data_IF_791937145631
#
_entry.id   IF_791937145631
#
_cell.length_a   1.000
_cell.length_b   1.000
_cell.length_c   1.000
_cell.angle_alpha   90.00
_cell.angle_beta   90.00
_cell.angle_gamma   90.00
#
_symmetry.space_group_name_H-M   'P 1'
#
loop_
_entity.id
_entity.type
_entity.pdbx_description
1 polymer ?
#
# COMPACT_ATOMS: atom_id res chain seq x y z
N UNK A 1 -33.14 23.63 -29.22
CA UNK A 1 -31.97 22.69 -29.39
C UNK A 1 -30.70 22.62 -29.24
N UNK A 2 -29.78 21.53 -27.93
CA UNK A 2 -28.95 21.34 -27.68
C UNK A 2 -28.21 20.82 -28.73
N UNK A 3 -26.79 21.10 -29.39
CA UNK A 3 -26.15 20.34 -30.48
C UNK A 3 -25.72 19.18 -29.62
N UNK A 4 -25.53 17.86 -30.79
CA UNK A 4 -25.39 16.44 -30.33
C UNK A 4 -23.84 16.86 -29.38
N UNK A 5 -22.64 17.46 -30.08
CA UNK A 5 -21.76 18.04 -29.59
C UNK A 5 -21.98 18.22 -28.17
N UNK A 6 -22.67 19.22 -27.55
CA UNK A 6 -23.34 19.23 -25.93
C UNK A 6 -23.56 18.78 -25.35
N UNK A 7 -24.46 17.86 -25.98
CA UNK A 7 -25.40 16.46 -25.29
C UNK A 7 -23.63 15.10 -25.07
N UNK A 8 -22.87 14.98 -26.06
CA UNK A 8 -21.82 14.10 -25.52
C UNK A 8 -20.88 14.97 -24.83
N UNK A 9 -20.89 15.94 -24.90
CA UNK A 9 -19.94 16.40 -22.94
C UNK A 9 -20.44 16.34 -22.13
N UNK A 10 -21.94 16.41 -22.16
CA UNK A 10 -22.72 16.62 -20.81
C UNK A 10 -22.93 14.56 -20.67
N UNK A 11 -23.26 14.35 -21.44
CA UNK A 11 -23.17 12.65 -21.11
C UNK A 11 -21.67 12.26 -20.39
N UNK A 12 -20.27 12.49 -21.14
CA UNK A 12 -19.03 12.26 -20.61
C UNK A 12 -18.74 12.82 -19.51
N UNK A 13 -19.29 14.09 -19.14
CA UNK A 13 -19.51 14.52 -17.55
C UNK A 13 -20.24 13.93 -16.50
N UNK A 14 -20.95 13.39 -16.51
CA UNK A 14 -22.09 12.52 -15.92
C UNK A 14 -21.74 11.36 -15.81
N UNK A 15 -21.19 10.36 -17.06
CA UNK A 15 -20.37 9.18 -17.06
C UNK A 15 -19.30 9.05 -15.86
N UNK A 16 -18.56 10.16 -15.81
CA UNK A 16 -17.09 10.66 -15.09
C UNK A 16 -17.37 10.63 -13.58
N UNK A 17 -18.87 11.72 -13.51
CA UNK A 17 -19.45 11.89 -11.75
C UNK A 17 -19.81 10.43 -11.29
N UNK A 18 -20.77 9.81 -12.02
CA UNK A 18 -21.28 8.76 -11.39
C UNK A 18 -19.33 7.69 -11.04
N UNK A 19 -19.17 7.39 -11.65
CA UNK A 19 -17.77 6.90 -11.79
C UNK A 19 -17.05 7.07 -10.52
N UNK A 20 -16.85 8.74 -10.65
CA UNK A 20 -16.33 9.09 -9.50
C UNK A 20 -16.82 8.87 -8.25
N UNK A 21 -18.41 9.02 -8.02
CA UNK A 21 -19.48 8.55 -7.27
C UNK A 21 -19.40 6.98 -6.88
N UNK A 22 -19.26 6.12 -7.40
CA UNK A 22 -19.01 4.82 -6.73
C UNK A 22 -17.37 4.62 -6.56
N UNK A 23 -16.28 4.65 -7.31
CA UNK A 23 -15.56 4.60 -6.61
C UNK A 23 -14.98 5.16 -5.14
N UNK A 24 -15.93 6.74 -5.10
CA UNK A 24 -15.82 7.05 -3.65
C UNK A 24 -16.41 5.98 -2.69
N UNK A 25 -17.85 5.41 -2.85
CA UNK A 25 -18.41 4.33 -2.52
C UNK A 25 -17.24 3.15 -1.83
N UNK A 26 -16.93 2.90 -3.02
CA UNK A 26 -16.15 1.28 -2.91
C UNK A 26 -15.35 1.35 -1.96
N UNK A 27 -14.22 2.36 -1.75
CA UNK A 27 -13.56 3.07 -1.00
C UNK A 27 -13.44 3.22 0.26
N UNK A 28 -14.87 3.92 0.50
CA UNK A 28 -15.16 4.20 1.57
C UNK A 28 -15.73 2.94 2.30
N UNK A 29 -16.30 1.96 1.58
CA UNK A 29 -16.64 0.50 2.04
C UNK A 29 -15.95 -0.31 2.64
N UNK A 30 -14.86 -0.06 1.63
CA UNK A 30 -13.45 -1.21 2.11
C UNK A 30 -12.48 -0.34 3.60
N UNK A 31 -12.39 0.94 3.36
CA UNK A 31 -12.24 1.36 4.22
C UNK A 31 -12.75 1.32 5.90
N UNK A 32 -14.14 1.43 5.89
CA UNK A 32 -15.11 0.98 7.31
C UNK A 32 -14.87 -0.73 7.42
N UNK A 33 -14.86 -1.41 5.97
CA UNK A 33 -14.95 -2.81 6.82
C UNK A 33 -13.43 -2.90 7.13
N UNK A 34 -12.16 -2.88 6.54
CA UNK A 34 -10.35 -2.55 6.97
C UNK A 34 -10.46 -2.26 8.25
N UNK A 35 -10.99 -0.90 8.89
CA UNK A 35 -11.18 -0.65 10.30
C UNK A 35 -11.80 -1.70 11.23
N UNK A 36 -13.23 -2.16 10.82
CA UNK A 36 -13.73 -3.26 11.62
C UNK A 36 -12.92 -4.25 11.60
N UNK A 37 -12.25 -5.22 10.90
CA UNK A 37 -11.43 -6.36 10.73
C UNK A 37 -10.46 -6.30 11.41
N UNK A 38 -9.46 -4.71 11.61
CA UNK A 38 -8.45 -5.49 12.35
C UNK A 38 -8.76 -4.89 13.99
N UNK A 39 -9.46 -4.33 14.18
CA UNK A 39 -10.14 -3.91 15.46
C UNK A 39 -10.63 -5.39 16.21
N UNK A 40 -11.29 -6.54 15.29
CA UNK A 40 -11.23 -7.67 15.92
C UNK A 40 -10.02 -8.85 15.71
N UNK A 41 -8.81 -7.53 15.98
CA UNK A 41 -7.28 -8.68 16.06
C UNK A 41 -6.78 -8.18 17.40
N UNK A 42 -7.52 -7.20 18.45
CA UNK A 42 -6.79 -7.02 19.02
C UNK A 42 -5.24 -6.63 19.14
N UNK A 43 -4.65 -6.43 18.03
CA UNK A 43 -3.69 -5.89 17.88
C UNK A 43 -3.08 -4.44 18.46
N UNK A 44 -1.44 -4.75 19.21
CA UNK A 44 -1.06 -3.65 19.85
C UNK A 44 -0.20 -2.82 18.97
N UNK A 45 0.29 -1.77 19.16
CA UNK A 45 1.43 -1.49 18.38
C UNK A 45 2.23 -0.44 19.58
N UNK A 46 3.82 -0.34 19.35
CA UNK A 46 4.36 0.55 20.38
C UNK A 46 4.66 1.62 19.95
N UNK A 47 3.70 2.22 18.48
CA UNK A 47 3.65 3.70 18.04
C UNK A 47 1.94 3.97 18.16
N UNK A 48 1.93 5.48 17.50
CA UNK A 48 0.30 5.63 17.11
C UNK A 48 0.30 4.79 15.88
N UNK A 49 0.95 4.07 15.59
CA UNK A 49 0.48 3.90 13.88
C UNK A 49 0.40 1.89 14.02
N UNK A 50 -0.34 1.86 12.64
CA UNK A 50 -0.41 -0.14 13.18
C UNK A 50 -0.47 -0.05 11.10
N UNK A 51 0.03 -1.32 10.69
CA UNK A 51 0.36 -1.41 9.23
C UNK A 51 -0.35 -2.47 8.90
N UNK A 52 -1.71 -2.97 8.18
CA UNK A 52 -2.15 -4.12 7.79
C UNK A 52 -1.74 -4.13 5.92
N UNK A 53 -1.10 -5.69 6.34
CA UNK A 53 -1.32 -5.91 4.76
C UNK A 53 -2.12 -7.01 4.44
N UNK A 54 -3.16 -6.26 3.34
CA UNK A 54 -4.39 -7.17 3.12
C UNK A 54 -3.89 -7.94 1.33
N UNK A 55 -3.46 -9.05 1.60
CA UNK A 55 -2.64 -10.16 0.62
C UNK A 55 -3.80 -10.14 -0.43
N UNK A 56 -5.31 -10.16 0.14
CA UNK A 56 -6.10 -10.31 -0.80
C UNK A 56 -6.86 -9.57 -1.97
N UNK A 57 -6.61 -8.35 -1.04
CA UNK A 57 -6.85 -6.90 -1.92
C UNK A 57 -6.06 -6.42 -2.73
N UNK A 58 -4.40 -6.68 -2.45
CA UNK A 58 -3.27 -5.98 -2.66
C UNK A 58 -3.11 -4.59 -2.05
N UNK A 59 -3.50 -4.64 -0.58
CA UNK A 59 -3.37 -3.01 0.36
C UNK A 59 -2.35 -3.30 1.34
N UNK A 60 -1.90 -2.09 1.51
CA UNK A 60 -1.20 -1.49 1.98
C UNK A 60 -1.57 -0.79 3.49
N UNK A 61 -2.87 -0.82 4.10
CA UNK A 61 -3.25 -0.20 5.10
C UNK A 61 -2.20 0.44 6.50
N UNK A 62 -2.22 2.02 6.17
CA UNK A 62 -1.69 2.40 7.86
C UNK A 62 -3.09 2.91 8.75
N UNK A 63 -2.92 2.29 10.15
CA UNK A 63 -4.20 2.81 10.92
C UNK A 63 -3.46 3.38 12.05
N UNK A 64 -4.22 4.80 12.38
CA UNK A 64 -4.22 5.66 13.74
C UNK A 64 -4.39 4.88 14.93
N UNK A 65 -4.05 4.82 15.95
CA UNK A 65 -4.53 5.14 17.09
C UNK A 65 -5.87 6.11 17.35
N UNK A 66 -6.90 6.07 17.57
CA UNK A 66 -7.95 6.48 17.92
C UNK A 66 -8.87 6.11 18.88
N UNK A 67 -8.26 6.66 20.55
CA UNK A 67 -8.47 6.09 22.21
C UNK A 67 -8.63 4.48 22.18
N UNK A 68 -9.31 4.40 22.00
CA UNK A 68 -9.16 2.42 21.83
C UNK A 68 -9.46 1.86 20.88
N UNK A 69 -9.16 1.96 19.70
CA UNK A 69 -9.70 1.63 18.28
C UNK A 69 -8.31 1.96 17.55
N UNK A 70 -8.31 1.31 15.83
CA UNK A 70 -7.20 2.18 15.30
C UNK A 70 -8.66 2.04 13.99
N UNK A 71 -8.16 3.38 13.52
CA UNK A 71 -8.77 3.46 12.40
C UNK A 71 -8.03 3.90 10.98
N UNK A 72 -8.18 3.78 9.81
CA UNK A 72 -7.38 3.65 8.77
C UNK A 72 -6.77 5.01 8.36
N UNK A 73 -5.97 5.41 7.88
CA UNK A 73 -5.41 6.97 7.82
C UNK A 73 -5.21 6.72 6.53
N UNK A 74 -4.63 5.89 5.73
CA UNK A 74 -4.28 6.28 4.38
C UNK A 74 -4.19 4.28 3.98
N UNK A 75 -4.35 3.97 2.72
CA UNK A 75 -4.34 2.85 2.35
C UNK A 75 -3.25 2.86 0.63
N UNK A 76 -2.93 1.90 0.20
CA UNK A 76 -1.98 2.32 -0.75
C UNK A 76 -2.40 1.13 -1.72
N UNK A 77 -2.41 1.08 -3.06
CA UNK A 77 -1.82 -0.03 -3.80
C UNK A 77 -0.55 -1.03 -3.87
N UNK A 78 -0.79 -2.24 -3.45
CA UNK A 78 1.07 -2.73 -3.47
C UNK A 78 0.97 -3.66 -4.33
N UNK A 79 2.00 -4.44 -4.45
CA UNK A 79 2.33 -5.81 -4.95
C UNK A 79 2.91 -6.56 -3.65
N UNK A 80 2.68 -7.43 -4.15
CA UNK A 80 3.37 -8.69 -3.08
C UNK A 80 3.61 -9.98 -3.28
N UNK A 81 4.14 -10.81 -2.86
CA UNK A 81 4.99 -12.11 -3.54
C UNK A 81 4.47 -12.85 -4.61
N UNK A 82 5.33 -13.35 -5.17
CA UNK A 82 4.30 -14.32 -6.18
C UNK A 82 4.28 -15.82 -5.19
N UNK A 83 3.21 -16.65 -5.85
CA UNK A 83 2.85 -17.69 -5.14
C UNK A 83 3.45 -18.55 -4.70
N UNK A 84 4.83 -18.78 -5.51
CA UNK A 84 6.04 -19.56 -4.84
C UNK A 84 6.96 -19.00 -4.14
N UNK A 85 7.00 -17.75 -4.11
CA UNK A 85 8.04 -17.06 -3.42
C UNK A 85 6.61 -15.90 -2.64
N UNK A 86 6.04 -16.49 -1.39
CA UNK A 86 5.26 -15.29 -0.89
C UNK A 86 5.63 -14.57 -0.05
N UNK A 87 4.52 -13.47 0.11
CA UNK A 87 4.83 -12.06 0.97
C UNK A 87 4.24 -13.14 2.42
N UNK A 88 5.24 -13.49 3.23
CA UNK A 88 5.23 -13.83 4.86
C UNK A 88 4.11 -13.27 5.27
N UNK A 89 3.41 -14.00 6.19
CA UNK A 89 2.11 -13.78 6.80
C UNK A 89 1.75 -13.93 8.51
N UNK A 90 1.75 -13.32 9.42
CA UNK A 90 1.89 -13.29 10.46
C UNK A 90 1.43 -11.76 11.15
N UNK A 91 2.47 -11.48 12.42
CA UNK A 91 2.68 -10.43 12.98
C UNK A 91 4.19 -10.18 13.08
N UNK A 92 4.72 -8.94 12.51
CA UNK A 92 5.56 -8.39 12.29
C UNK A 92 6.16 -7.15 13.40
N UNK A 93 7.18 -6.50 13.06
CA UNK A 93 7.59 -5.25 13.50
C UNK A 93 8.29 -4.18 12.74
N UNK A 94 7.67 -3.64 12.62
CA UNK A 94 9.10 -2.36 11.32
C UNK A 94 10.20 -2.51 12.31
N UNK A 95 11.43 -3.16 11.83
CA UNK A 95 12.55 -3.30 11.64
C UNK A 95 13.94 -1.87 10.85
N UNK A 96 14.49 -2.24 10.75
CA UNK A 96 15.97 -1.41 10.06
C UNK A 96 15.34 -0.64 8.65
N UNK A 97 15.65 0.76 8.30
CA UNK A 97 15.33 1.37 7.20
C UNK A 97 16.72 1.70 6.58
N UNK A 98 16.42 2.10 4.98
CA UNK A 98 17.92 2.72 4.08
C UNK A 98 16.86 2.90 2.87
N UNK A 99 17.58 4.06 2.57
CA UNK A 99 17.49 4.69 1.34
C UNK A 99 17.17 3.77 0.59
N UNK A 100 18.01 2.86 0.06
CA UNK A 100 18.23 1.85 -1.69
C UNK A 100 18.78 0.37 -1.04
N UNK A 101 18.49 0.09 -1.96
CA UNK A 101 18.91 -1.60 -2.34
C UNK A 101 18.80 -2.04 -3.66
N UNK A 102 19.34 -3.17 -4.35
CA UNK A 102 19.33 -3.62 -5.37
C UNK A 102 20.23 -3.41 -6.35
N UNK A 103 21.65 -2.13 -6.15
CA UNK A 103 22.02 -2.10 -6.89
C UNK A 103 23.40 -3.31 -7.63
N UNK A 104 23.71 -3.67 -6.57
CA UNK A 104 24.80 -4.88 -6.69
C UNK A 104 23.80 -5.80 -7.78
N UNK A 105 22.73 -5.64 -8.07
CA UNK A 105 22.10 -6.59 -9.08
C UNK A 105 21.52 -5.83 -10.19
N UNK A 106 22.04 -4.53 -10.40
CA UNK A 106 21.87 -4.01 -11.45
C UNK A 106 20.53 -3.50 -11.61
N UNK A 107 19.76 -3.05 -10.29
CA UNK A 107 18.36 -2.53 -10.23
C UNK A 107 18.65 -1.23 -8.87
N UNK A 108 18.17 -0.59 -9.00
CA UNK A 108 17.19 0.33 -7.12
C UNK A 108 15.83 -0.09 -6.92
N UNK A 109 15.61 -0.44 -5.98
CA UNK A 109 14.36 0.16 -5.22
C UNK A 109 14.89 1.37 -4.17
N UNK A 110 13.86 2.13 -4.00
CA UNK A 110 14.14 2.99 -2.90
C UNK A 110 13.25 2.76 -1.41
N UNK A 111 13.55 3.37 -0.50
CA UNK A 111 12.83 4.17 0.77
C UNK A 111 12.44 2.53 1.21
N UNK A 112 13.19 1.57 1.90
CA UNK A 112 12.98 0.56 2.15
C UNK A 112 12.73 0.60 3.75
N UNK A 113 11.92 0.13 3.89
CA UNK A 113 11.25 0.06 5.66
C UNK A 113 10.98 -1.86 5.92
N UNK A 114 12.35 -2.98 6.74
CA UNK A 114 12.51 -3.63 6.99
C UNK A 114 10.89 -4.44 7.58
N UNK A 115 10.58 -5.56 7.10
CA UNK A 115 9.71 -6.27 7.70
C UNK A 115 10.29 -7.55 8.94
N UNK A 116 10.67 -8.26 8.02
CA UNK A 116 11.56 -9.29 8.92
C UNK A 116 12.53 -9.78 7.79
N UNK A 117 13.74 -9.96 8.13
CA UNK A 117 14.99 -10.26 7.43
C UNK A 117 14.77 -10.03 5.60
N UNK A 118 14.64 -10.35 4.54
CA UNK A 118 14.81 -9.62 3.73
C UNK A 118 13.91 -9.32 3.18
N UNK A 119 12.29 -9.78 3.76
CA UNK A 119 11.08 -9.00 3.31
C UNK A 119 10.96 -7.49 3.59
N UNK A 120 10.73 -7.01 2.99
CA UNK A 120 10.81 -5.38 2.52
C UNK A 120 9.75 -4.87 2.74
N UNK A 121 8.98 -3.52 2.96
CA UNK A 121 8.37 -2.41 2.26
C UNK A 121 8.95 -1.64 1.45
N UNK A 122 9.11 -1.73 0.22
CA UNK A 122 10.32 -0.67 -0.46
C UNK A 122 9.19 0.08 -2.22
N UNK A 123 10.04 0.76 -2.83
CA UNK A 123 9.37 1.73 -4.10
C UNK A 123 9.38 0.60 -5.22
N UNK A 124 9.07 0.93 -6.44
CA UNK A 124 8.77 0.36 -8.03
C UNK A 124 9.93 0.50 -7.30
N UNK A 125 10.32 -0.29 -9.13
CA UNK A 125 11.68 -0.88 -9.57
C UNK A 125 12.73 -0.01 -10.42
N UNK A 126 13.69 0.28 -10.30
CA UNK A 126 14.70 1.30 -11.11
C UNK A 126 15.45 0.79 -11.87
N UNK A 127 15.45 1.15 -12.93
CA UNK A 127 17.54 1.05 -13.23
C UNK A 127 18.63 2.22 -12.56
N UNK A 128 19.68 1.23 -12.49
CA UNK A 128 20.94 2.09 -12.25
C UNK A 128 21.14 4.17 -12.74
N UNK A 129 20.12 3.92 -14.13
CA UNK A 129 20.41 5.66 -14.58
C UNK A 129 19.20 6.31 -13.64
N UNK A 130 18.13 5.86 -13.08
CA UNK A 130 17.01 6.12 -12.57
C UNK A 130 15.59 6.26 -13.12
N UNK A 131 15.89 5.68 -14.48
CA UNK A 131 14.40 5.35 -15.08
C UNK A 131 13.79 4.39 -14.41
N UNK A 132 12.64 3.94 -14.74
CA UNK A 132 11.52 3.21 -14.15
C UNK A 132 11.79 1.72 -14.96
N UNK A 133 12.27 0.75 -14.55
CA UNK A 133 12.35 -0.79 -14.56
C UNK A 133 11.36 -1.39 -14.76
N UNK A 134 10.32 -0.78 -13.45
CA UNK A 134 8.99 -2.01 -13.28
C UNK A 134 8.07 -1.31 -12.11
N UNK A 135 7.30 -1.08 -12.71
CA UNK A 135 5.94 0.07 -11.90
C UNK A 135 4.94 -0.40 -11.43
N UNK A 136 4.66 -2.05 -12.15
CA UNK A 136 3.52 -2.46 -11.96
C UNK A 136 3.16 -3.05 -10.25
N UNK A 137 1.91 -2.38 -10.07
CA UNK A 137 1.21 -2.56 -8.45
C UNK A 137 -0.17 -3.61 -8.77
N UNK A 138 -0.74 -3.78 -7.76
CA UNK A 138 -2.02 -4.73 -7.76
C UNK A 138 -1.88 -6.06 -8.02
N UNK A 139 -0.55 -6.95 -7.68
CA UNK A 139 -0.65 -8.48 -8.28
C UNK A 139 0.48 -8.73 -7.74
N UNK A 140 0.46 -9.83 -8.03
CA UNK A 140 2.04 -10.86 -7.39
C UNK A 140 2.94 -10.77 -8.01
N UNK A 141 3.89 -10.70 -7.90
CA UNK A 141 5.27 -10.82 -8.53
C UNK A 141 6.74 -10.34 -8.04
N UNK A 142 6.25 -10.14 -6.83
CA UNK A 142 7.84 -10.07 -5.61
C UNK A 142 8.21 -10.96 -5.22
N UNK A 143 9.69 -11.33 -4.89
CA UNK A 143 10.30 -12.31 -4.19
C UNK A 143 9.98 -11.43 -2.81
N UNK A 144 8.81 -11.99 -2.06
CA UNK A 144 7.94 -11.83 -1.10
C UNK A 144 7.84 -10.82 -0.58
N UNK A 145 8.65 -9.14 -0.83
CA UNK A 145 8.75 -8.18 -0.38
C UNK A 145 7.26 -7.35 -0.92
N UNK A 146 6.99 -6.48 -0.52
CA UNK A 146 5.59 -5.76 -0.75
C UNK A 146 6.09 -4.41 -1.50
N UNK A 147 5.98 -4.09 -2.90
CA UNK A 147 6.06 -2.98 -3.66
C UNK A 147 4.78 -2.19 -3.25
N UNK A 148 5.23 -0.61 -2.92
CA UNK A 148 4.35 0.18 -3.62
C UNK A 148 5.21 1.78 -4.45
N UNK A 149 3.70 2.13 -4.49
CA UNK A 149 4.64 3.32 -5.37
C UNK A 149 5.21 4.24 -4.55
N UNK A 150 6.36 4.60 -5.05
CA UNK A 150 7.79 5.76 -4.70
C UNK A 150 7.31 6.36 -3.68
N UNK A 151 6.07 7.45 -4.06
CA UNK A 151 5.38 8.42 -2.89
C UNK A 151 5.68 7.39 -1.49
N UNK A 152 4.63 6.51 -1.78
CA UNK A 152 3.79 5.83 -0.48
C UNK A 152 5.25 5.14 0.19
N UNK A 153 6.00 4.30 -0.40
CA UNK A 153 7.24 3.61 0.38
C UNK A 153 7.48 4.65 0.89
N UNK A 154 8.19 6.26 0.13
CA UNK A 154 8.51 7.28 1.00
C UNK A 154 8.24 7.41 2.19
N UNK A 155 6.29 7.62 2.15
CA UNK A 155 5.88 7.95 3.42
C UNK A 155 5.63 7.07 4.56
N UNK A 156 5.63 5.76 4.27
CA UNK A 156 6.44 4.35 5.28
C UNK A 156 7.79 4.69 6.09
N UNK A 157 8.36 5.09 4.73
CA UNK A 157 10.11 5.25 5.38
C UNK A 157 10.17 6.41 6.05
N UNK A 158 9.61 7.81 6.01
CA UNK A 158 9.71 9.01 6.60
C UNK A 158 8.58 8.73 8.21
N UNK A 159 7.71 8.24 8.01
CA UNK A 159 6.50 8.68 8.64
C UNK A 159 6.18 7.39 10.11
N UNK A 160 6.46 6.21 9.94
CA UNK A 160 6.13 4.94 10.61
C UNK A 160 7.84 4.65 12.04
N UNK A 161 7.44 4.88 12.82
CA UNK A 161 8.47 4.87 13.80
C UNK A 161 9.13 3.14 13.71
N UNK A 162 10.17 3.01 13.69
CA UNK A 162 10.71 1.34 14.66
C UNK A 162 9.73 1.03 15.31
N UNK A 163 9.65 -0.78 15.60
CA UNK A 163 9.02 -1.36 16.51
C UNK A 163 7.29 -0.76 16.09
N UNK A 164 6.71 -0.55 15.08
CA UNK A 164 5.78 -0.42 14.88
C UNK A 164 4.83 -1.37 14.04
N UNK A 165 4.23 -2.15 14.99
CA UNK A 165 2.87 -3.51 14.68
C UNK A 165 2.77 -3.26 13.11
N UNK A 166 2.86 -4.51 12.36
CA UNK A 166 2.94 -5.04 10.90
C UNK A 166 1.75 -6.46 11.15
N UNK A 167 0.76 -6.41 10.89
CA UNK A 167 -0.06 -7.66 10.73
C UNK A 167 -0.35 -8.00 8.48
N UNK A 168 0.06 -8.92 8.26
CA UNK A 168 0.05 -9.74 6.86
C UNK A 168 -0.67 -10.79 6.88
N UNK A 169 -1.77 -10.66 6.61
CA UNK A 169 -2.71 -12.03 6.45
C UNK A 169 -3.06 -12.27 4.60
#
# INVERSE_FOLDING_TARGET
MLSSRIKAVLAKLHSNKYNLLNLYRTSTAYELQASKFINTKKLVSSSKYLIWVDTANFKTNIFKKAKNSWTIYKSFLCTIGKPWEPTIKGTFFVGVKGYSFGENRGFRCLYYTQIKGNYLFHSIVYYLDGTIKDDRLGMQLTDGCVRLATPNAKWIYDNIPGGTTIFIN
#
